data_IF_721752836373
#
_entry.id   IF_721752836373
#
_cell.length_a   1.000
_cell.length_b   1.000
_cell.length_c   1.000
_cell.angle_alpha   90.00
_cell.angle_beta   90.00
_cell.angle_gamma   90.00
#
_symmetry.space_group_name_H-M   'P 1'
#
loop_
_entity.id
_entity.type
_entity.pdbx_description
1 polymer ?
#
# COMPACT_ATOMS: atom_id res chain seq x y z
N UNK A 1 3.16 47.54 -39.79
CA UNK A 1 4.13 46.28 -38.96
C UNK A 1 5.21 47.29 -38.16
N UNK A 2 4.85 47.04 -36.92
CA UNK A 2 5.95 47.67 -35.90
C UNK A 2 6.34 46.41 -34.90
N UNK A 3 7.29 45.76 -34.14
CA UNK A 3 7.18 44.76 -33.27
C UNK A 3 6.82 45.39 -31.94
N UNK A 4 6.51 44.82 -30.95
CA UNK A 4 5.78 45.20 -29.52
C UNK A 4 7.37 45.46 -29.07
N UNK A 5 6.95 45.99 -28.09
CA UNK A 5 8.27 46.06 -26.79
C UNK A 5 7.67 45.29 -25.79
N UNK A 6 8.13 44.26 -24.95
CA UNK A 6 7.69 43.09 -24.10
C UNK A 6 7.04 43.88 -23.09
N UNK A 7 6.77 42.27 -22.42
CA UNK A 7 5.94 42.74 -21.04
C UNK A 7 6.76 42.16 -20.43
N UNK A 8 7.75 42.74 -19.47
CA UNK A 8 8.19 42.36 -17.63
C UNK A 8 7.28 41.85 -16.87
N UNK A 9 7.20 40.36 -16.88
CA UNK A 9 6.69 39.85 -15.26
C UNK A 9 7.64 39.45 -15.10
N UNK A 10 8.17 40.25 -13.48
CA UNK A 10 9.28 39.43 -12.69
C UNK A 10 7.94 38.84 -11.52
N UNK A 11 8.20 37.26 -11.79
CA UNK A 11 7.74 36.43 -10.81
C UNK A 11 8.64 36.22 -9.64
N UNK A 12 8.63 37.22 -8.32
CA UNK A 12 9.35 37.22 -7.46
C UNK A 12 9.18 35.15 -6.71
N UNK A 13 9.69 34.37 -6.94
CA UNK A 13 9.87 33.15 -6.06
C UNK A 13 8.67 32.88 -5.32
N UNK A 14 8.00 32.04 -6.22
CA UNK A 14 7.12 30.91 -5.16
C UNK A 14 7.78 29.48 -5.62
N UNK A 15 8.76 28.97 -4.50
CA UNK A 15 9.11 28.03 -4.18
C UNK A 15 8.62 27.68 -3.62
N UNK A 16 7.59 26.59 -3.68
CA UNK A 16 6.69 25.56 -2.70
C UNK A 16 7.83 24.46 -3.51
N UNK A 17 8.89 24.03 -3.20
CA UNK A 17 9.58 22.82 -3.17
C UNK A 17 10.21 22.38 -1.67
N UNK A 18 9.77 22.50 -0.80
CA UNK A 18 10.01 22.10 0.50
C UNK A 18 8.63 21.30 1.16
N UNK A 19 8.75 19.97 0.33
CA UNK A 19 8.64 18.46 0.96
C UNK A 19 9.57 17.45 0.89
N UNK A 20 10.87 17.46 2.03
CA UNK A 20 11.24 16.03 1.71
C UNK A 20 10.64 14.78 0.89
N UNK A 21 11.39 14.33 -0.01
CA UNK A 21 11.12 13.60 -1.02
C UNK A 21 10.67 12.47 -0.42
N UNK A 22 9.49 11.64 -0.76
CA UNK A 22 9.34 9.80 -0.74
C UNK A 22 10.33 9.09 -1.11
N UNK A 23 12.05 9.30 -0.33
CA UNK A 23 12.97 8.10 -1.04
C UNK A 23 13.10 6.82 -0.38
N UNK A 24 11.94 6.68 0.16
CA UNK A 24 11.68 5.17 0.26
C UNK A 24 10.88 4.01 -0.43
N UNK A 25 10.63 4.48 -1.93
CA UNK A 25 9.46 4.13 -2.38
C UNK A 25 10.53 3.63 -3.68
N UNK A 26 10.66 3.02 -4.33
CA UNK A 26 11.13 2.07 -5.64
C UNK A 26 10.65 2.34 -6.48
N UNK A 27 11.32 3.26 -8.02
CA UNK A 27 10.45 3.33 -8.96
C UNK A 27 9.57 2.76 -9.63
N UNK A 28 9.15 1.48 -9.20
CA UNK A 28 8.21 0.06 -9.80
C UNK A 28 7.00 0.38 -9.71
N UNK A 29 6.28 1.82 -8.31
CA UNK A 29 4.91 1.57 -8.43
C UNK A 29 5.05 3.27 -9.92
N UNK A 30 4.28 3.23 -10.90
CA UNK A 30 4.13 4.41 -11.93
C UNK A 30 3.06 4.82 -11.54
N UNK A 31 3.26 4.92 -9.94
CA UNK A 31 1.51 6.19 -9.81
C UNK A 31 1.96 7.29 -8.44
N UNK A 32 1.27 8.33 -9.19
CA UNK A 32 1.46 9.45 -8.69
C UNK A 32 1.27 9.21 -7.20
N UNK A 33 2.27 9.85 -6.25
CA UNK A 33 2.00 9.87 -4.37
C UNK A 33 0.69 10.32 -4.16
N UNK A 34 -0.24 11.27 -5.03
CA UNK A 34 -1.98 11.84 -5.45
C UNK A 34 -2.74 10.98 -5.52
N UNK A 35 -2.53 9.43 -6.11
CA UNK A 35 -3.47 8.23 -7.05
C UNK A 35 -2.88 7.11 -6.64
N UNK A 36 -2.16 6.95 -5.46
CA UNK A 36 -2.05 6.27 -4.66
C UNK A 36 -3.07 5.21 -4.06
N UNK A 37 -3.16 3.78 -5.32
CA UNK A 37 -4.34 3.12 -5.24
C UNK A 37 -4.12 1.61 -4.30
N UNK A 38 -3.83 2.19 -3.36
CA UNK A 38 -3.57 1.41 -2.28
C UNK A 38 -5.27 1.27 -2.02
N UNK A 39 -6.42 0.31 -2.36
CA UNK A 39 -7.38 -0.41 -1.43
C UNK A 39 -7.18 0.16 -0.27
N UNK A 40 -6.61 1.04 0.44
CA UNK A 40 -6.00 0.80 2.04
C UNK A 40 -7.61 0.56 2.76
N UNK A 41 -8.40 1.42 2.27
CA UNK A 41 -9.23 1.76 2.91
C UNK A 41 -10.40 0.04 2.98
N UNK A 42 -10.11 -0.73 1.89
CA UNK A 42 -10.64 -1.76 2.07
C UNK A 42 -10.15 -3.03 2.54
N UNK A 43 -8.84 -2.41 2.60
CA UNK A 43 -7.83 -3.93 3.38
C UNK A 43 -8.25 -3.48 4.83
N UNK A 44 -7.63 -1.77 5.30
CA UNK A 44 -8.13 -1.30 6.41
C UNK A 44 -9.33 -1.74 7.34
N UNK A 45 -10.32 -2.08 6.33
CA UNK A 45 -11.79 -2.45 7.04
C UNK A 45 -11.76 -3.26 7.04
N UNK A 46 -11.46 -4.50 6.22
CA UNK A 46 -10.92 -6.16 6.35
C UNK A 46 -10.36 -6.29 7.36
N UNK A 47 -9.11 -5.35 7.75
CA UNK A 47 -8.23 -5.48 9.04
C UNK A 47 -8.79 -5.18 10.20
N UNK A 48 -9.84 -4.31 10.68
CA UNK A 48 -10.32 -3.86 11.68
C UNK A 48 -11.35 -4.69 12.18
N UNK A 49 -11.99 -5.30 10.71
CA UNK A 49 -12.92 -5.99 11.01
C UNK A 49 -12.67 -7.90 11.17
N UNK A 50 -11.47 -7.93 10.70
CA UNK A 50 -10.98 -9.50 10.65
C UNK A 50 -9.28 -9.94 11.25
N UNK A 51 -8.77 -8.77 11.32
CA UNK A 51 -7.44 -9.23 11.59
C UNK A 51 -7.49 -10.01 12.95
N UNK A 52 -6.73 -11.03 13.04
CA UNK A 52 -6.45 -11.87 14.32
C UNK A 52 -5.02 -10.85 14.72
N UNK A 53 -4.04 -11.74 13.72
CA UNK A 53 -2.50 -11.10 13.69
C UNK A 53 -1.79 -10.49 12.24
N UNK A 54 -0.94 -9.60 12.30
CA UNK A 54 -0.32 -9.61 11.64
C UNK A 54 1.55 -9.51 12.23
N UNK A 55 2.29 -10.40 11.72
CA UNK A 55 3.65 -10.83 11.82
C UNK A 55 4.64 -10.42 10.05
N UNK A 56 5.74 -10.50 10.60
CA UNK A 56 7.39 -9.99 9.64
C UNK A 56 7.44 -11.14 10.16
N UNK A 57 7.46 -12.53 9.35
CA UNK A 57 8.22 -13.11 9.28
C UNK A 57 10.02 -13.52 9.13
N UNK A 58 9.96 -12.63 8.10
CA UNK A 58 11.28 -12.42 7.53
C UNK A 58 11.35 -11.24 7.27
N UNK A 59 12.17 -10.01 7.08
CA UNK A 59 12.05 -8.41 6.17
C UNK A 59 11.77 -8.38 4.79
N UNK A 60 11.05 -9.96 4.16
CA UNK A 60 10.90 -9.94 2.53
C UNK A 60 9.40 -10.28 2.98
N UNK A 61 8.95 -10.93 4.19
CA UNK A 61 7.97 -11.72 3.91
C UNK A 61 7.09 -11.99 5.48
N UNK A 62 5.66 -11.64 4.84
CA UNK A 62 4.96 -11.30 6.43
C UNK A 62 3.43 -12.05 6.35
N UNK A 63 3.03 -12.08 7.10
CA UNK A 63 1.71 -13.13 7.29
C UNK A 63 0.53 -12.31 8.18
N UNK A 64 -0.41 -12.41 7.42
CA UNK A 64 -1.37 -11.92 8.30
C UNK A 64 -2.78 -12.89 8.44
N UNK A 65 -3.67 -13.46 9.65
CA UNK A 65 -3.95 -14.52 9.91
C UNK A 65 -5.32 -13.61 10.07
N UNK A 66 -6.21 -13.80 9.54
CA UNK A 66 -7.89 -13.23 9.58
C UNK A 66 -8.86 -14.36 9.59
N UNK A 67 -9.46 -13.52 10.30
CA UNK A 67 -10.97 -14.74 11.24
C UNK A 67 -12.00 -14.42 11.09
N UNK A 68 -12.62 -14.93 10.56
CA UNK A 68 -14.43 -14.07 10.13
C UNK A 68 -14.95 -15.38 9.26
N UNK A 69 -16.12 -15.19 8.80
CA UNK A 69 -17.15 -16.23 8.11
C UNK A 69 -17.11 -16.92 7.08
N UNK A 70 -17.65 -17.66 6.37
CA UNK A 70 -17.65 -18.01 5.13
C UNK A 70 -17.45 -17.15 4.06
N UNK A 71 -16.69 -17.74 3.35
CA UNK A 71 -16.21 -16.68 2.21
C UNK A 71 -15.22 -15.75 2.48
N UNK A 72 -14.55 -15.41 3.57
CA UNK A 72 -13.80 -14.42 3.88
C UNK A 72 -12.50 -14.93 3.04
N UNK A 73 -11.57 -16.19 2.40
CA UNK A 73 -11.02 -16.66 1.95
C UNK A 73 -11.07 -16.35 0.55
N UNK A 74 -11.81 -16.13 0.14
CA UNK A 74 -12.48 -15.67 -1.11
C UNK A 74 -12.37 -14.22 -1.39
N UNK A 75 -12.62 -13.38 -0.34
CA UNK A 75 -12.98 -11.97 -0.43
C UNK A 75 -11.38 -11.80 -0.30
N UNK A 76 -10.69 -12.27 0.92
CA UNK A 76 -9.36 -11.78 0.67
C UNK A 76 -8.25 -12.17 -0.70
N UNK A 77 -8.95 -13.58 -1.33
CA UNK A 77 -8.01 -13.91 -2.92
C UNK A 77 -8.47 -12.90 -3.44
N UNK A 78 -9.54 -12.39 -3.96
CA UNK A 78 -10.07 -11.07 -4.82
C UNK A 78 -9.29 -10.35 -4.60
N UNK A 79 -9.24 -9.59 -3.00
CA UNK A 79 -8.68 -8.60 -2.76
C UNK A 79 -7.11 -8.66 -3.42
N UNK A 80 -6.39 -9.36 -3.09
CA UNK A 80 -5.14 -9.68 -3.60
C UNK A 80 -4.77 -10.10 -4.52
N UNK A 81 -5.59 -10.45 -5.20
CA UNK A 81 -5.55 -10.61 -7.60
C UNK A 81 -5.26 -9.40 -8.16
N UNK A 82 -6.09 -8.23 -7.32
CA UNK A 82 -6.45 -7.34 -7.60
C UNK A 82 -5.11 -6.11 -7.50
N UNK A 83 -5.00 -6.18 -6.27
CA UNK A 83 -3.22 -5.67 -5.48
C UNK A 83 -2.16 -5.92 -6.66
N UNK A 84 -2.25 -7.57 -6.86
CA UNK A 84 -0.96 -7.89 -7.27
C UNK A 84 -1.45 -7.67 -9.04
N UNK A 85 -2.11 -7.12 -9.77
CA UNK A 85 -2.19 -6.31 -10.88
C UNK A 85 -1.58 -4.94 -10.92
N UNK A 86 -1.92 -4.37 -9.80
CA UNK A 86 -1.68 -2.75 -9.50
C UNK A 86 -0.21 -2.83 -9.11
N UNK A 87 0.16 -3.75 -8.13
CA UNK A 87 1.44 -3.78 -7.67
C UNK A 87 2.15 -5.21 -7.91
N UNK A 88 2.66 -5.12 -9.03
CA UNK A 88 3.06 -6.77 -9.60
C UNK A 88 4.97 -7.07 -8.39
N UNK A 89 5.38 -6.31 -7.97
CA UNK A 89 6.18 -6.85 -7.03
C UNK A 89 5.94 -7.50 -5.92
N UNK A 90 4.39 -7.65 -5.38
CA UNK A 90 3.96 -8.53 -3.96
C UNK A 90 3.45 -9.81 -4.96
N UNK A 91 4.06 -10.94 -3.84
CA UNK A 91 3.52 -12.07 -4.07
C UNK A 91 2.42 -12.53 -2.86
N UNK A 92 1.32 -12.55 -3.10
CA UNK A 92 0.23 -13.06 -2.50
C UNK A 92 -0.08 -14.23 -1.86
N UNK A 93 -0.39 -14.99 -0.96
CA UNK A 93 -0.81 -16.39 -0.97
C UNK A 93 -1.55 -16.57 -0.07
N UNK A 94 -3.08 -16.87 -0.35
CA UNK A 94 -3.98 -17.08 0.20
C UNK A 94 -4.20 -18.35 0.78
N UNK A 95 -4.21 -19.16 2.15
CA UNK A 95 -4.78 -20.36 2.53
C UNK A 95 -6.01 -19.82 3.07
N UNK A 96 -6.92 -20.74 2.85
CA UNK A 96 -7.96 -20.55 3.61
C UNK A 96 -7.88 -21.51 4.80
N UNK A 97 -8.49 -21.50 6.05
CA UNK A 97 -8.49 -22.04 7.07
C UNK A 97 -9.65 -22.72 7.75
N UNK A 98 -10.18 -23.17 9.15
CA UNK A 98 -10.97 -23.69 9.50
C UNK A 98 -11.87 -22.60 10.21
N UNK A 99 -11.37 -21.16 10.56
CA UNK A 99 -11.69 -20.10 11.23
C UNK A 99 -11.59 -18.52 10.56
N UNK A 100 -11.22 -18.92 9.08
CA UNK A 100 -10.88 -17.56 8.21
C UNK A 100 -9.65 -18.20 6.87
N UNK A 101 -8.84 -17.10 6.53
CA UNK A 101 -7.93 -17.04 6.01
C UNK A 101 -6.37 -16.76 6.67
N UNK A 102 -5.93 -16.86 5.50
CA UNK A 102 -4.07 -16.90 6.21
C UNK A 102 -3.79 -16.05 4.91
N UNK A 103 -3.32 -15.20 5.17
CA UNK A 103 -2.81 -14.08 4.04
C UNK A 103 -0.95 -13.95 4.22
N UNK A 104 -0.57 -14.70 3.15
CA UNK A 104 1.56 -14.84 3.26
C UNK A 104 0.97 -13.43 1.77
N UNK A 105 2.74 -12.71 2.14
CA UNK A 105 2.95 -11.85 1.54
C UNK A 105 4.37 -11.43 1.40
N UNK A 106 5.14 -11.24 0.03
CA UNK A 106 6.28 -11.22 -0.08
C UNK A 106 6.61 -10.98 -1.25
N UNK A 107 8.04 -10.15 -1.13
CA UNK A 107 8.39 -8.76 -1.55
C UNK A 107 9.79 -9.19 -2.15
N UNK A 108 10.52 -8.36 -2.91
CA UNK A 108 11.74 -8.60 -3.57
C UNK A 108 12.19 -7.58 -2.05
N UNK A 109 13.34 -8.18 -1.78
CA UNK A 109 14.30 -7.30 -0.89
C UNK A 109 14.72 -5.17 -1.05
N UNK A 110 14.14 -4.82 -2.06
CA UNK A 110 14.23 -3.57 -2.29
C UNK A 110 12.82 -2.68 -1.62
N UNK A 111 11.55 -3.99 -1.63
CA UNK A 111 10.40 -3.33 -1.20
C UNK A 111 10.29 -3.58 0.08
N UNK A 112 11.67 -4.56 0.99
CA UNK A 112 11.57 -4.85 2.30
C UNK A 112 10.45 -3.89 3.05
N UNK A 113 11.05 -2.39 2.61
CA UNK A 113 10.52 -1.12 3.80
C UNK A 113 8.84 -1.12 3.60
N UNK A 114 8.29 -1.13 2.68
CA UNK A 114 7.17 -1.41 2.00
C UNK A 114 6.25 -2.16 3.00
N UNK A 115 6.55 -3.36 2.94
CA UNK A 115 6.38 -4.64 3.50
C UNK A 115 6.26 -4.02 5.16
N UNK A 116 7.19 -3.94 5.51
CA UNK A 116 6.93 -3.45 7.21
C UNK A 116 6.41 -2.17 7.45
N UNK A 117 6.58 -1.19 6.59
CA UNK A 117 5.01 -0.21 6.52
C UNK A 117 3.18 -0.62 6.35
N UNK A 118 3.32 -1.58 5.58
CA UNK A 118 1.89 -2.53 5.48
C UNK A 118 1.62 -3.03 7.35
N UNK A 119 2.67 -4.09 7.41
CA UNK A 119 2.75 -4.81 8.67
C UNK A 119 1.81 -3.93 10.01
N UNK A 120 2.64 -2.50 10.10
CA UNK A 120 2.46 -2.07 11.27
C UNK A 120 1.13 -1.11 11.07
N UNK A 121 0.99 -0.81 9.66
CA UNK A 121 -0.46 0.12 9.82
C UNK A 121 -1.65 -1.41 9.92
N UNK A 122 -1.36 -2.31 9.64
CA UNK A 122 -2.64 -3.37 9.73
C UNK A 122 -2.67 -4.02 11.04
N UNK A 123 -1.11 -3.62 12.17
CA UNK A 123 -1.81 -3.80 13.68
C UNK A 123 -2.20 -2.28 14.38
N UNK A 124 -1.46 -1.47 13.67
CA UNK A 124 -2.45 0.22 13.99
C UNK A 124 -4.01 0.09 13.83
N UNK A 125 -4.27 -0.25 12.84
CA UNK A 125 -5.72 -0.27 12.67
C UNK A 125 -6.65 -1.61 13.30
N UNK A 126 -5.93 -2.29 13.54
CA UNK A 126 -6.56 -3.37 14.47
C UNK A 126 -6.73 -2.87 15.99
N UNK A 127 -5.71 -2.23 16.39
CA UNK A 127 -5.73 -1.35 17.75
C UNK A 127 -6.70 -0.45 18.16
N UNK A 128 -6.98 0.48 16.90
CA UNK A 128 -8.13 1.73 17.33
C UNK A 128 -9.08 0.54 16.32
N UNK A 129 -9.77 -0.69 16.68
CA UNK A 129 -10.93 -0.88 16.28
C UNK A 129 -11.48 -1.93 17.57
#
# INVERSE_FOLDING_TARGET
MHPVPGYGVTVTSMSIDDRPELDWVPRACTLPTAEQPLRLAEFDALFAAHLATAALDAPTRARLVLTGGPGLAERVADLAERESSCCSFFAFTTTATEVGAELGIEVPAAHASVLAALVRRAEAVKASA
#
